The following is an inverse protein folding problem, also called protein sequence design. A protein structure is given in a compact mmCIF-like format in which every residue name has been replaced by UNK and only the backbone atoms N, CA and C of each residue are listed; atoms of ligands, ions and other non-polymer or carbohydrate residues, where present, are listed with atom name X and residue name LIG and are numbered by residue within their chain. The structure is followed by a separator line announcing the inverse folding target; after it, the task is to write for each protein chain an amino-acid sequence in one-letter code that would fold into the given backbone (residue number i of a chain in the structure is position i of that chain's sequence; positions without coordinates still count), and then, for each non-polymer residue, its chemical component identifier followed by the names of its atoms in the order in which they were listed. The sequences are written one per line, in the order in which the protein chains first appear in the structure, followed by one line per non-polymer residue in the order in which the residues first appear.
data_IF_524685703994
#
_entry.id   IF_524685703994
#
_cell.length_a   1.000
_cell.length_b   1.000
_cell.length_c   1.000
_cell.angle_alpha   90.00
_cell.angle_beta   90.00
_cell.angle_gamma   90.00
#
_symmetry.space_group_name_H-M   'P 1'
#
loop_
_entity.id
_entity.type
_entity.pdbx_description
1 polymer ?
#
# COMPACT_ATOMS: atom_id res chain seq x y z
N UNK A 1 -10.58 -4.60 5.56
CA UNK A 1 -9.03 -3.95 6.02
C UNK A 1 -9.44 -2.90 5.46
N UNK A 2 -8.85 -1.56 6.47
CA UNK A 2 -9.37 -0.18 5.83
C UNK A 2 -7.92 0.42 4.79
N UNK A 3 -8.06 0.96 3.90
CA UNK A 3 -6.58 1.67 3.52
C UNK A 3 -5.75 2.25 4.02
N UNK A 4 -6.03 2.84 5.45
CA UNK A 4 -5.08 3.84 6.44
C UNK A 4 -4.27 2.85 6.77
N UNK A 5 -5.12 1.42 7.67
CA UNK A 5 -4.75 0.42 7.94
C UNK A 5 -3.19 -0.38 7.15
N UNK A 6 -3.52 -0.34 5.81
CA UNK A 6 -2.73 -1.28 4.90
C UNK A 6 -1.51 -0.23 4.86
N UNK A 7 -1.65 1.12 4.71
CA UNK A 7 -0.47 1.91 3.92
C UNK A 7 -0.02 2.10 5.96
N UNK A 8 -0.38 2.24 6.67
CA UNK A 8 0.47 1.52 8.14
C UNK A 8 1.61 0.52 7.93
N UNK A 9 0.66 -0.75 7.72
CA UNK A 9 1.48 -2.42 7.75
C UNK A 9 2.23 -1.94 7.00
N UNK A 10 2.13 -1.39 5.71
CA UNK A 10 3.33 -1.24 4.62
C UNK A 10 4.50 -0.07 5.31
N UNK A 11 4.31 1.20 5.75
CA UNK A 11 5.13 1.92 6.63
C UNK A 11 6.09 1.16 7.73
N UNK A 12 5.18 0.23 8.72
CA UNK A 12 6.19 -0.37 9.50
C UNK A 12 6.97 -1.30 9.02
N UNK A 13 6.89 -1.95 7.62
CA UNK A 13 7.70 -2.80 6.45
C UNK A 13 8.28 -2.04 6.38
N UNK A 14 9.04 -0.97 6.07
CA UNK A 14 10.07 -0.26 5.55
C UNK A 14 9.36 0.06 4.47
N UNK A 15 8.09 0.49 4.05
CA UNK A 15 8.09 1.04 2.54
C UNK A 15 7.64 2.37 3.30
N UNK A 16 8.37 3.44 2.21
CA UNK A 16 8.12 5.22 2.64
C UNK A 16 7.50 5.35 0.96
N UNK A 17 6.37 6.55 1.19
CA UNK A 17 5.59 7.50 0.23
C UNK A 17 6.61 8.08 -0.43
N UNK A 18 6.63 7.47 -1.86
CA UNK A 18 7.93 8.66 -2.22
C UNK A 18 7.00 9.80 -3.36
N UNK A 19 5.50 9.38 -3.47
CA UNK A 19 4.85 10.49 -4.61
C UNK A 19 3.45 10.38 -3.92
N UNK A 20 2.13 11.20 -4.34
CA UNK A 20 0.89 11.02 -3.68
C UNK A 20 0.13 11.82 -5.25
N UNK A 21 -0.44 11.43 -5.92
CA UNK A 21 -1.59 11.66 -6.68
C UNK A 21 -3.15 11.78 -6.55
N UNK A 22 -3.24 12.46 -5.79
CA UNK A 22 -4.91 12.42 -5.53
C UNK A 22 -4.87 11.44 -4.33
N UNK A 23 -5.83 10.87 -4.64
CA UNK A 23 -6.01 9.34 -3.30
C UNK A 23 -4.94 8.58 -3.34
N UNK A 24 -3.98 8.29 -4.74
CA UNK A 24 -3.57 7.65 -5.12
C UNK A 24 -1.70 7.67 -4.09
N UNK A 25 -1.75 6.70 -3.20
CA UNK A 25 0.05 6.73 -2.69
C UNK A 25 0.78 5.86 -2.90
N UNK A 26 1.69 6.35 -3.68
CA UNK A 26 3.24 5.22 -4.68
C UNK A 26 4.24 5.50 -3.45
N UNK A 27 4.37 4.02 -2.94
CA UNK A 27 5.49 3.45 -2.08
C UNK A 27 6.76 3.05 -2.24
N UNK A 28 7.54 3.06 -2.09
CA UNK A 28 8.69 2.80 -2.46
C UNK A 28 9.63 2.18 -1.41
N UNK A 29 10.25 0.78 -1.74
CA UNK A 29 11.60 0.05 -0.57
C UNK A 29 12.41 -0.39 -1.89
N UNK A 30 13.71 -0.59 -1.12
CA UNK A 30 14.75 -1.60 -2.18
C UNK A 30 14.35 -1.37 -3.63
N UNK A 31 14.26 0.10 -4.79
CA UNK A 31 13.89 0.30 -6.23
C UNK A 31 12.45 -0.33 -6.37
N UNK A 32 11.97 -1.43 -5.07
CA UNK A 32 10.25 -1.56 -5.89
C UNK A 32 9.59 -0.37 -5.34
N UNK A 33 8.34 -0.56 -5.95
CA UNK A 33 7.09 0.21 -5.99
C UNK A 33 5.82 -0.21 -6.15
N UNK A 34 5.34 0.17 -5.32
CA UNK A 34 3.87 -0.18 -5.32
C UNK A 34 2.91 1.26 -4.93
N UNK A 35 1.36 1.01 -5.46
CA UNK A 35 0.47 2.02 -5.53
C UNK A 35 -0.72 1.91 -4.52
N UNK A 36 -1.15 2.27 -3.23
CA UNK A 36 -2.10 2.31 -2.53
C UNK A 36 -3.22 3.16 -2.88
N UNK A 37 -4.29 3.00 -3.34
CA UNK A 37 -5.31 3.72 -2.92
C UNK A 37 -5.79 4.04 -1.57
N UNK A 38 -6.00 5.28 -1.36
CA UNK A 38 -7.03 5.67 -0.34
C UNK A 38 -7.83 6.42 -0.46
N UNK A 39 -9.47 5.72 -0.31
CA UNK A 39 -10.86 6.46 -0.55
C UNK A 39 -11.26 6.16 0.87
N UNK A 40 -10.98 6.15 1.77
CA UNK A 40 -11.57 6.04 3.10
C UNK A 40 -12.58 4.56 3.26
N UNK A 41 -12.31 3.68 2.65
CA UNK A 41 -13.13 2.76 2.53
C UNK A 41 -12.11 1.14 2.60
N UNK A 42 -12.69 0.21 2.48
CA UNK A 42 -12.12 -1.18 2.76
C UNK A 42 -11.06 -1.68 1.27
N UNK A 43 -10.02 -2.45 1.72
CA UNK A 43 -9.37 -2.56 0.09
C UNK A 43 -10.14 -3.90 0.11
N UNK A 44 -10.26 -3.74 -1.27
CA UNK A 44 -10.91 -5.05 -1.84
C UNK A 44 -10.36 -5.96 -1.97
N UNK A 45 -10.58 -7.68 -1.09
CA UNK A 45 -9.84 -8.82 -0.91
C UNK A 45 -8.46 -8.78 -2.17
N UNK A 46 -8.84 -8.91 -3.31
CA UNK A 46 -7.77 -9.30 -4.21
C UNK A 46 -7.20 -8.46 -4.43
N UNK A 47 -7.15 -6.63 -4.13
CA UNK A 47 -6.29 -6.18 -4.54
C UNK A 47 -5.39 -5.97 -2.99
N UNK A 48 -6.01 -6.07 -1.84
CA UNK A 48 -5.32 -6.32 -0.75
C UNK A 48 -4.33 -7.61 -0.85
N UNK A 49 -4.87 -8.66 -1.16
CA UNK A 49 -4.26 -9.73 -1.54
C UNK A 49 -2.84 -9.71 -2.40
N UNK A 50 -3.11 -8.59 -3.61
CA UNK A 50 -1.83 -8.61 -4.40
C UNK A 50 -0.56 -7.52 -3.86
N UNK A 51 -1.44 -6.52 -3.55
CA UNK A 51 -1.02 -6.01 -2.93
C UNK A 51 0.56 -6.71 -1.68
N UNK A 52 -0.08 -7.42 -0.92
CA UNK A 52 0.40 -7.37 0.27
C UNK A 52 1.70 -9.00 -0.11
N UNK A 53 1.12 -9.37 -1.49
CA UNK A 53 2.36 -10.34 -1.93
C UNK A 53 3.22 -9.92 -2.76
N UNK A 54 3.09 -8.77 -3.45
CA UNK A 54 4.00 -7.75 -4.00
C UNK A 54 4.77 -7.15 -2.60
N UNK A 55 4.57 -6.89 -1.76
CA UNK A 55 5.02 -6.53 -0.58
C UNK A 55 6.45 -7.37 -0.09
N UNK A 56 5.67 -8.49 -0.27
CA UNK A 56 6.42 -9.74 0.40
C UNK A 56 5.91 -10.26 1.99
N UNK A 57 4.61 -9.74 2.13
CA UNK A 57 3.86 -9.84 3.21
C UNK A 57 2.96 -11.15 3.35
N UNK A 58 2.44 -11.32 2.84
CA UNK A 58 1.53 -12.79 2.07
C UNK A 58 2.49 -13.58 0.83
#
# INVERSE_FOLDING_TARGET
MKDKDLLKILKKNGWSIARINGSHHVLQKDGKTIVVPLHGKDVPIGLLNSILKEAGLK
#
